data_IF_909518571633
#
_entry.id   IF_909518571633
#
_cell.length_a   1.000
_cell.length_b   1.000
_cell.length_c   1.000
_cell.angle_alpha   90.00
_cell.angle_beta   90.00
_cell.angle_gamma   90.00
#
_symmetry.space_group_name_H-M   'P 1'
#
loop_
_entity.id
_entity.type
_entity.pdbx_description
1 polymer ?
#
# COMPACT_ATOMS: atom_id res chain seq x y z
N UNK A 1 13.41 4.83 -2.16
CA UNK A 1 12.70 4.06 -2.02
C UNK A 1 12.64 3.90 -0.65
N UNK A 2 12.64 4.62 0.47
CA UNK A 2 12.27 4.86 1.63
C UNK A 2 10.76 5.30 1.92
N UNK A 3 10.41 5.13 2.80
CA UNK A 3 8.70 5.06 2.75
C UNK A 3 7.77 6.42 2.40
N UNK A 4 8.64 7.52 2.22
CA UNK A 4 8.17 9.28 2.07
C UNK A 4 8.13 8.99 0.05
N UNK A 5 8.90 8.22 -0.24
CA UNK A 5 9.00 8.21 -2.06
C UNK A 5 7.88 7.03 -2.03
N UNK A 6 6.98 6.63 -1.08
CA UNK A 6 6.02 5.38 -1.81
C UNK A 6 4.65 6.24 -1.28
N UNK A 7 4.81 7.27 -0.07
CA UNK A 7 3.98 8.58 0.20
C UNK A 7 3.33 8.99 -0.72
N UNK A 8 4.55 10.14 -1.75
CA UNK A 8 4.63 11.14 -2.41
C UNK A 8 3.83 10.44 -4.05
N UNK A 9 3.86 8.66 -4.38
CA UNK A 9 3.65 8.60 -4.95
C UNK A 9 2.04 7.90 -4.58
N UNK A 10 1.39 7.69 -3.64
CA UNK A 10 0.19 7.58 -3.33
C UNK A 10 -0.50 8.54 -3.32
N UNK A 11 0.37 9.81 -3.36
CA UNK A 11 -0.63 11.14 -3.47
C UNK A 11 -1.01 11.42 -4.71
N UNK A 12 -0.68 10.59 -5.19
CA UNK A 12 -0.97 10.97 -6.82
C UNK A 12 -2.50 10.30 -7.24
N UNK A 13 -3.11 9.34 -6.35
CA UNK A 13 -4.40 8.72 -6.52
C UNK A 13 -5.51 9.79 -6.28
N UNK A 14 -6.91 9.68 -7.41
CA UNK A 14 -7.82 10.45 -7.48
C UNK A 14 -9.02 10.19 -6.06
N UNK A 15 -9.41 10.92 -5.53
CA UNK A 15 -9.95 11.08 -4.29
C UNK A 15 -11.35 11.65 -4.76
N UNK A 16 -12.65 11.25 -4.25
CA UNK A 16 -13.66 12.53 -4.59
C UNK A 16 -13.62 13.49 -3.17
N UNK A 17 -13.67 14.47 -3.38
CA UNK A 17 -14.25 15.35 -2.47
C UNK A 17 -15.94 16.33 -2.80
N UNK A 18 -16.61 16.82 -1.07
CA UNK A 18 -17.44 17.30 -1.31
C UNK A 18 -16.30 19.31 -0.96
N UNK A 19 -16.74 19.85 -1.80
CA UNK A 19 -15.85 21.19 -0.94
C UNK A 19 -17.73 22.19 -0.24
N UNK A 20 -16.42 22.86 0.11
CA UNK A 20 -17.65 23.59 1.26
C UNK A 20 -17.18 25.07 0.36
N UNK A 21 -16.98 25.75 -0.86
CA UNK A 21 -16.57 26.56 -1.54
C UNK A 21 -16.96 26.39 -3.02
N UNK A 22 -17.26 27.29 -3.93
CA UNK A 22 -16.97 26.99 -5.40
C UNK A 22 -15.77 28.13 -5.74
N UNK A 23 -15.66 27.60 -7.10
CA UNK A 23 -14.17 28.17 -7.47
C UNK A 23 -14.00 27.84 -9.32
N UNK A 24 -13.89 28.46 -10.13
CA UNK A 24 -13.44 28.05 -11.09
C UNK A 24 -12.03 26.76 -11.18
N UNK A 25 -11.84 26.29 -12.65
CA UNK A 25 -11.14 25.09 -12.81
C UNK A 25 -9.78 25.69 -12.80
N UNK A 26 -8.89 24.80 -12.15
CA UNK A 26 -7.29 25.39 -12.23
C UNK A 26 -6.80 24.41 -12.83
N UNK A 27 -5.63 24.61 -13.17
CA UNK A 27 -5.09 24.64 -14.82
C UNK A 27 -3.46 24.37 -14.11
N UNK A 28 -2.96 23.11 -14.04
CA UNK A 28 -1.80 22.38 -13.47
C UNK A 28 -1.08 21.89 -14.52
N UNK A 29 0.19 21.95 -14.43
CA UNK A 29 1.34 20.89 -15.07
C UNK A 29 1.06 19.48 -15.33
N UNK A 30 0.56 19.47 -14.65
CA UNK A 30 0.29 17.63 -14.23
C UNK A 30 -1.55 17.67 -14.83
N UNK A 31 -1.88 18.75 -15.19
CA UNK A 31 -3.36 18.44 -15.53
C UNK A 31 -4.24 18.80 -14.81
N UNK A 32 -5.11 19.46 -14.97
CA UNK A 32 -6.70 20.57 -14.32
C UNK A 32 -7.44 19.77 -13.26
N UNK A 33 -7.07 20.57 -12.21
CA UNK A 33 -8.56 20.24 -11.21
C UNK A 33 -9.84 21.47 -10.89
N UNK A 34 -10.95 20.61 -10.93
CA UNK A 34 -12.19 21.52 -11.08
C UNK A 34 -12.85 21.25 -11.77
N UNK A 35 -13.69 22.22 -12.28
CA UNK A 35 -14.42 23.15 -11.33
C UNK A 35 -14.76 22.40 -10.33
N UNK A 36 -14.92 23.44 -8.72
CA UNK A 36 -15.23 23.17 -7.78
C UNK A 36 -16.69 23.70 -7.51
N UNK A 37 -17.42 23.30 -6.95
CA UNK A 37 -19.00 23.33 -6.66
C UNK A 37 -19.26 23.14 -5.28
N UNK A 38 -19.44 23.99 -4.24
CA UNK A 38 -20.05 23.75 -3.26
C UNK A 38 -21.03 22.50 -2.83
N UNK A 39 -20.76 21.31 -2.47
CA UNK A 39 -21.41 20.36 -2.21
C UNK A 39 -21.40 19.39 -3.31
N UNK A 40 -20.37 19.80 -4.14
CA UNK A 40 -20.87 18.63 -5.57
C UNK A 40 -19.30 17.85 -5.61
N UNK A 41 -19.47 16.51 -5.77
CA UNK A 41 -18.52 15.42 -5.56
C UNK A 41 -17.31 15.77 -6.74
N UNK A 42 -16.30 16.21 -6.59
CA UNK A 42 -15.33 16.82 -7.15
C UNK A 42 -13.98 15.85 -7.24
N UNK A 43 -13.21 14.83 -8.23
CA UNK A 43 -12.14 14.30 -8.12
C UNK A 43 -10.96 15.11 -8.14
N UNK A 44 -9.90 14.75 -6.92
CA UNK A 44 -8.87 15.23 -6.82
C UNK A 44 -7.47 14.46 -6.52
N UNK A 45 -6.04 14.88 -7.45
CA UNK A 45 -5.09 13.97 -6.08
C UNK A 45 -5.81 14.18 -4.83
N UNK A 46 -4.83 13.08 -4.30
CA UNK A 46 -4.85 13.17 -3.32
C UNK A 46 -4.47 13.89 -1.73
N UNK A 47 -2.90 14.79 -2.72
CA UNK A 47 -2.30 15.95 -1.78
C UNK A 47 -3.31 17.05 -1.72
N UNK A 48 -3.97 16.82 -2.57
CA UNK A 48 -5.42 18.39 -3.04
C UNK A 48 -6.19 18.11 -2.32
N UNK A 49 -6.88 16.89 -1.63
CA UNK A 49 -8.05 16.45 -0.80
C UNK A 49 -6.96 16.65 0.92
N UNK A 50 -6.55 16.30 0.82
CA UNK A 50 -5.39 16.97 2.04
C UNK A 50 -4.59 17.83 2.24
N UNK A 51 -4.89 18.83 1.60
CA UNK A 51 -4.54 20.36 1.63
C UNK A 51 -6.10 21.01 2.15
N UNK A 52 -6.98 20.93 1.06
CA UNK A 52 -8.21 21.70 1.34
C UNK A 52 -9.12 20.84 2.48
N UNK A 53 -8.49 19.62 2.56
CA UNK A 53 -8.88 18.95 4.21
C UNK A 53 -8.59 19.65 5.76
N UNK A 54 -7.00 20.43 5.69
CA UNK A 54 -6.60 20.65 7.01
C UNK A 54 -6.97 22.13 6.72
N UNK A 55 -7.20 22.73 5.56
CA UNK A 55 -8.21 24.08 5.64
C UNK A 55 -8.98 23.94 5.72
N UNK A 56 -10.09 22.94 6.62
CA UNK A 56 -11.64 22.76 6.43
C UNK A 56 -12.32 23.41 5.48
N UNK A 57 -11.63 22.90 4.30
CA UNK A 57 -12.23 23.38 2.96
C UNK A 57 -12.70 22.25 2.32
N UNK A 58 -13.19 21.19 2.32
CA UNK A 58 -13.61 19.69 2.13
C UNK A 58 -13.94 19.03 3.18
N UNK A 59 -15.08 18.05 2.41
CA UNK A 59 -15.16 16.67 3.45
C UNK A 59 -14.29 15.53 2.05
N UNK A 60 -13.72 15.06 2.64
CA UNK A 60 -13.07 13.13 1.59
C UNK A 60 -14.12 12.57 1.55
N UNK A 61 -14.35 12.35 0.54
CA UNK A 61 -15.18 11.00 0.61
C UNK A 61 -14.30 9.61 0.73
N UNK A 62 -15.05 8.51 1.40
CA UNK A 62 -14.67 7.12 1.30
C UNK A 62 -14.46 6.53 0.12
N UNK A 63 -13.59 6.04 -0.77
CA UNK A 63 -13.10 5.38 -1.65
C UNK A 63 -14.23 4.23 -1.62
N UNK A 64 -14.69 3.94 -2.42
CA UNK A 64 -15.59 2.06 -2.59
C UNK A 64 -15.18 1.51 -2.18
N UNK A 65 -13.96 0.89 -1.97
CA UNK A 65 -12.85 -0.34 -1.47
C UNK A 65 -12.88 0.24 0.08
N UNK A 66 -12.69 1.37 0.52
CA UNK A 66 -12.91 1.72 1.72
C UNK A 66 -13.75 1.51 2.79
N UNK A 67 -15.08 0.81 2.39
CA UNK A 67 -16.51 0.32 2.70
C UNK A 67 -16.59 -1.08 3.69
N UNK A 68 -16.82 -0.67 4.59
CA UNK A 68 -16.75 -2.11 5.77
C UNK A 68 -17.60 -3.39 5.41
N UNK A 69 -18.20 -3.53 5.02
CA UNK A 69 -19.02 -4.78 3.79
C UNK A 69 -17.62 -5.47 3.17
N UNK A 70 -17.10 -4.86 2.29
CA UNK A 70 -15.96 -5.05 1.34
C UNK A 70 -15.05 -5.62 1.97
N UNK A 71 -14.36 -4.67 2.98
CA UNK A 71 -12.83 -5.04 3.33
C UNK A 71 -13.11 -6.26 4.27
N UNK A 72 -14.74 -6.40 5.24
CA UNK A 72 -15.09 -7.64 5.76
C UNK A 72 -14.92 -8.68 4.49
N UNK A 73 -15.69 -8.56 3.58
CA UNK A 73 -15.34 -9.43 2.37
C UNK A 73 -14.37 -10.07 1.67
N UNK A 74 -13.73 -9.22 1.72
CA UNK A 74 -11.82 -9.35 1.54
C UNK A 74 -11.07 -10.10 2.83
N UNK A 75 -11.52 -9.73 4.04
CA UNK A 75 -10.96 -10.22 4.90
C UNK A 75 -11.74 -11.01 5.97
N UNK A 76 -12.40 -11.76 5.29
CA UNK A 76 -13.16 -13.02 5.24
C UNK A 76 -12.46 -13.72 4.32
N UNK A 77 -12.11 -13.50 2.98
CA UNK A 77 -11.88 -14.32 1.72
C UNK A 77 -10.19 -14.54 2.24
N UNK A 78 -10.09 -14.32 3.23
CA UNK A 78 -8.18 -14.30 3.67
C UNK A 78 -8.10 -14.77 6.02
N UNK A 79 -9.44 -14.59 6.22
CA UNK A 79 -8.96 -14.80 7.56
C UNK A 79 -9.99 -15.24 8.31
N UNK A 80 -11.44 -15.27 8.58
CA UNK A 80 -12.08 -15.27 9.50
C UNK A 80 -12.65 -14.72 10.74
N UNK A 81 -13.36 -13.86 10.83
CA UNK A 81 -13.81 -13.30 12.49
C UNK A 81 -13.48 -11.98 12.60
N UNK A 82 -14.27 -11.31 13.35
CA UNK A 82 -14.51 -9.97 13.64
C UNK A 82 -14.44 -9.17 15.30
N UNK A 83 -14.62 -8.03 15.53
CA UNK A 83 -15.06 -6.73 15.14
C UNK A 83 -14.80 -5.80 16.98
N UNK A 84 -14.68 -4.17 17.27
CA UNK A 84 -15.31 -2.98 16.20
C UNK A 84 -14.62 -1.84 16.99
N UNK A 85 -14.60 -0.50 16.86
CA UNK A 85 -15.83 0.53 15.77
C UNK A 85 -15.10 1.41 15.18
N UNK A 86 -15.44 3.06 15.44
CA UNK A 86 -15.90 3.85 14.88
C UNK A 86 -15.45 5.06 13.91
N UNK A 87 -15.57 5.15 12.89
CA UNK A 87 -15.44 6.26 11.57
C UNK A 87 -16.48 5.28 10.23
N UNK A 88 -17.51 5.23 10.77
CA UNK A 88 -18.37 4.09 11.51
C UNK A 88 -17.63 3.04 10.90
N UNK A 89 -17.10 2.13 12.04
CA UNK A 89 -15.80 1.20 12.01
C UNK A 89 -14.46 1.25 11.60
N UNK A 90 -14.02 2.38 12.06
CA UNK A 90 -12.32 3.01 12.17
C UNK A 90 -11.56 2.44 12.01
N UNK A 91 -11.73 1.75 13.30
CA UNK A 91 -10.25 1.07 13.91
C UNK A 91 -10.69 -0.43 13.71
N UNK A 92 -11.78 -0.97 13.19
CA UNK A 92 -11.91 -1.73 12.17
C UNK A 92 -11.54 -1.26 11.30
N UNK A 93 -11.76 -0.60 10.46
CA UNK A 93 -11.12 -0.48 9.16
C UNK A 93 -9.57 -0.12 9.13
N UNK A 94 -8.89 0.10 10.06
CA UNK A 94 -7.58 0.14 10.60
C UNK A 94 -7.31 -1.26 11.24
N UNK A 95 -7.89 -2.11 11.60
CA UNK A 95 -7.54 -3.33 12.00
C UNK A 95 -7.42 -4.19 10.89
N UNK A 96 -8.67 -3.81 10.03
CA UNK A 96 -8.63 -4.83 8.78
C UNK A 96 -7.63 -4.71 7.81
N UNK A 97 -7.04 -3.08 7.61
CA UNK A 97 -5.93 -3.02 6.57
C UNK A 97 -4.74 -3.88 7.51
N UNK A 98 -4.83 -3.22 8.71
CA UNK A 98 -3.59 -4.20 9.21
C UNK A 98 -4.10 -5.60 9.39
N UNK A 99 -4.16 -6.00 9.35
CA UNK A 99 -4.74 -7.78 9.55
C UNK A 99 -4.61 -8.21 8.21
N UNK A 100 -4.93 -7.64 7.21
CA UNK A 100 -4.57 -7.85 5.73
C UNK A 100 -3.22 -7.76 5.60
N UNK A 101 -2.23 -6.50 5.85
CA UNK A 101 -1.43 -6.47 5.93
C UNK A 101 -0.50 -7.69 6.49
N UNK A 102 -0.48 -7.51 8.40
CA UNK A 102 0.14 -8.32 8.68
C UNK A 102 -0.01 -9.73 8.37
N UNK A 103 -1.29 -10.24 7.79
CA UNK A 103 -1.26 -11.47 7.31
C UNK A 103 -0.73 -11.86 5.86
N UNK A 104 -0.54 -10.83 5.00
CA UNK A 104 0.34 -10.54 3.69
C UNK A 104 1.75 -10.97 4.10
N UNK A 105 2.27 -10.04 5.19
CA UNK A 105 3.69 -9.99 5.71
C UNK A 105 4.13 -11.11 6.42
N UNK A 106 3.00 -12.05 6.72
CA UNK A 106 3.46 -13.18 6.71
C UNK A 106 3.59 -14.37 5.90
N UNK A 107 2.26 -14.43 5.19
CA UNK A 107 3.19 -14.91 3.83
C UNK A 107 4.04 -14.81 3.15
N UNK A 108 4.42 -13.54 3.03
CA UNK A 108 5.67 -13.17 2.24
C UNK A 108 6.86 -13.86 3.12
N UNK A 109 6.72 -13.57 4.81
CA UNK A 109 7.66 -13.91 5.12
C UNK A 109 8.18 -15.13 4.57
N UNK A 110 7.07 -16.04 4.93
CA UNK A 110 6.99 -17.56 4.71
C UNK A 110 7.37 -18.17 3.60
N UNK A 111 6.88 -17.25 2.44
CA UNK A 111 7.32 -17.61 1.04
C UNK A 111 9.40 -17.58 0.76
N UNK A 112 9.35 -16.73 1.47
CA UNK A 112 11.21 -16.62 1.65
C UNK A 112 11.83 -16.83 2.34
N UNK A 113 11.21 -17.84 3.60
CA UNK A 113 12.08 -18.40 4.71
C UNK A 113 11.85 -20.13 3.48
N UNK A 114 10.97 -20.15 2.84
CA UNK A 114 10.75 -21.32 1.99
C UNK A 114 12.05 -21.82 1.20
N UNK A 115 12.31 -20.27 0.12
CA UNK A 115 13.35 -19.86 -1.15
C UNK A 115 14.33 -20.04 -0.38
N UNK A 116 14.59 -19.63 0.88
CA UNK A 116 15.68 -19.25 1.27
C UNK A 116 16.95 -20.84 2.27
N UNK A 117 15.53 -21.57 2.53
CA UNK A 117 15.84 -23.12 2.84
C UNK A 117 16.22 -24.17 1.81
N UNK A 118 15.32 -23.78 0.36
CA UNK A 118 15.05 -24.87 -0.31
C UNK A 118 16.47 -24.37 -0.93
N UNK A 119 17.08 -23.39 -0.93
CA UNK A 119 18.10 -22.64 -1.75
C UNK A 119 17.21 -22.38 -3.26
N UNK A 120 16.46 -22.17 -3.26
CA UNK A 120 15.66 -21.53 -4.18
C UNK A 120 16.42 -20.88 -5.51
N UNK A 121 16.35 -20.67 -6.21
CA UNK A 121 17.26 -19.65 -7.45
C UNK A 121 16.04 -18.77 -8.04
N UNK A 122 14.96 -18.84 -7.88
CA UNK A 122 13.35 -18.19 -8.54
C UNK A 122 12.16 -17.88 -7.92
N UNK A 123 11.71 -17.35 -7.51
CA UNK A 123 10.63 -17.51 -6.64
C UNK A 123 9.43 -16.35 -7.19
N UNK A 124 8.50 -16.58 -7.82
CA UNK A 124 7.13 -16.00 -8.69
C UNK A 124 6.60 -15.28 -7.17
N UNK A 125 6.34 -14.28 -7.00
CA UNK A 125 5.87 -13.28 -5.89
C UNK A 125 4.51 -12.39 -7.09
N UNK A 126 3.10 -13.39 -7.10
CA UNK A 126 1.96 -12.32 -7.43
C UNK A 126 1.64 -11.21 -6.75
N UNK A 127 0.47 -10.07 -6.64
CA UNK A 127 -0.42 -9.49 -6.20
C UNK A 127 0.52 -8.49 -4.89
N UNK A 128 1.60 -8.56 -4.74
CA UNK A 128 2.17 -7.94 -3.59
C UNK A 128 2.50 -6.25 -4.07
N UNK A 129 2.07 -4.97 -3.11
CA UNK A 129 1.70 -4.07 -3.05
C UNK A 129 3.25 -3.31 -3.80
N UNK A 130 3.31 -2.14 -3.63
CA UNK A 130 4.83 -1.21 -4.18
C UNK A 130 5.35 -1.52 -2.38
N UNK A 131 4.73 -1.08 -1.17
CA UNK A 131 4.89 -0.84 -0.43
C UNK A 131 5.50 -1.91 0.93
N UNK A 132 4.71 -3.31 0.46
CA UNK A 132 5.09 -4.16 0.88
C UNK A 132 6.55 -4.85 0.29
N UNK A 133 6.68 -4.84 -1.00
CA UNK A 133 8.03 -5.53 -1.68
C UNK A 133 9.05 -3.93 -0.97
N UNK A 134 8.94 -2.73 -0.97
CA UNK A 134 10.15 -1.75 -0.68
C UNK A 134 10.31 -1.85 1.00
N UNK A 135 9.67 -2.58 2.01
CA UNK A 135 9.64 -2.70 3.47
C UNK A 135 10.60 -4.06 3.52
N UNK A 136 11.08 -4.66 2.51
CA UNK A 136 11.44 -6.18 2.29
C UNK A 136 12.84 -5.89 1.88
N UNK A 137 12.73 -5.64 0.49
CA UNK A 137 13.64 -5.95 -0.47
C UNK A 137 15.45 -5.10 -0.14
N UNK A 138 15.27 -3.90 0.48
CA UNK A 138 16.69 -3.32 0.89
C UNK A 138 17.22 -4.54 1.58
N UNK A 139 16.76 -5.61 2.47
CA UNK A 139 17.26 -6.22 3.20
C UNK A 139 17.33 -7.69 2.55
N UNK A 140 16.72 -8.24 1.79
CA UNK A 140 16.48 -9.58 0.67
C UNK A 140 17.36 -9.59 -0.25
N UNK A 141 17.46 -8.60 -0.70
CA UNK A 141 18.15 -8.36 -2.34
C UNK A 141 20.00 -8.90 -1.50
N UNK A 142 20.24 -8.12 -0.73
CA UNK A 142 21.60 -8.02 -0.21
C UNK A 142 22.02 -9.25 0.59
N UNK A 143 21.09 -9.58 0.74
CA UNK A 143 20.82 -11.41 1.70
C UNK A 143 21.06 -12.09 0.87
N UNK A 144 20.45 -11.85 -0.32
CA UNK A 144 20.11 -13.13 -1.63
C UNK A 144 21.68 -12.77 -2.46
N UNK A 145 22.15 -11.66 -2.60
CA UNK A 145 23.57 -11.42 -2.89
C UNK A 145 24.64 -12.12 -2.64
N UNK A 146 25.02 -11.88 -1.42
CA UNK A 146 25.79 -12.60 -0.48
C UNK A 146 25.93 -13.90 0.26
N UNK A 147 24.45 -14.75 -0.48
CA UNK A 147 24.14 -15.95 -0.37
C UNK A 147 24.93 -16.86 -1.67
N UNK A 148 24.70 -16.02 -2.88
CA UNK A 148 24.93 -16.21 -4.03
C UNK A 148 26.43 -16.81 -4.07
N UNK A 149 26.84 -15.43 -3.40
CA UNK A 149 28.71 -14.97 -3.79
C UNK A 149 28.94 -16.46 -3.22
N UNK A 150 28.83 -16.70 -2.18
CA UNK A 150 29.41 -17.87 -1.06
C UNK A 150 28.83 -19.50 -1.75
N UNK A 151 27.69 -19.49 -2.74
CA UNK A 151 27.36 -20.37 -3.64
C UNK A 151 28.40 -20.79 -4.51
N UNK A 152 28.72 -19.41 -5.37
CA UNK A 152 30.02 -19.45 -6.30
C UNK A 152 31.42 -19.71 -5.93
N UNK A 153 31.50 -19.61 -4.90
CA UNK A 153 33.10 -19.43 -4.11
C UNK A 153 33.27 -20.79 -3.83
N UNK A 154 31.89 -21.94 -3.28
CA UNK A 154 31.63 -23.49 -3.08
C UNK A 154 32.14 -24.11 -4.39
N UNK A 155 31.36 -23.73 -5.32
CA UNK A 155 31.30 -24.36 -6.31
C UNK A 155 33.02 -24.20 -7.31
N UNK A 156 33.43 -23.28 -7.26
CA UNK A 156 34.62 -23.23 -8.00
C UNK A 156 35.75 -23.90 -6.87
N UNK A 157 35.46 -24.04 -5.55
CA UNK A 157 36.57 -24.42 -4.36
C UNK A 157 36.10 -25.70 -3.82
N UNK A 158 35.82 -26.59 -4.44
CA UNK A 158 35.15 -28.06 -4.59
C UNK A 158 36.14 -29.07 -3.20
N UNK A 159 37.48 -28.28 -3.02
CA UNK A 159 38.70 -28.92 -2.21
C UNK A 159 38.65 -29.02 -0.92
N UNK A 160 38.25 -27.37 -0.36
CA UNK A 160 38.41 -27.14 1.46
C UNK A 160 36.94 -27.44 2.30
N UNK A 161 36.44 -28.60 1.51
CA UNK A 161 35.19 -29.45 2.68
C UNK A 161 35.48 -31.02 2.68
#
# INVERSE_FOLDING_TARGET
MDPSEVEFIAEKEKISILTNFSENKIYLIGGDIGPFSASIPTDVPLWVAIFLKQRRKCRIQPPHWMDVEKLQELKEKEKEADAADDIPHADEVRTLIKDIWDLRIAKLRKSIDIMVSQQEVYARLDDLSLMEINMIRPFLTQALDHMHNLRCHVAENPSNT
#
